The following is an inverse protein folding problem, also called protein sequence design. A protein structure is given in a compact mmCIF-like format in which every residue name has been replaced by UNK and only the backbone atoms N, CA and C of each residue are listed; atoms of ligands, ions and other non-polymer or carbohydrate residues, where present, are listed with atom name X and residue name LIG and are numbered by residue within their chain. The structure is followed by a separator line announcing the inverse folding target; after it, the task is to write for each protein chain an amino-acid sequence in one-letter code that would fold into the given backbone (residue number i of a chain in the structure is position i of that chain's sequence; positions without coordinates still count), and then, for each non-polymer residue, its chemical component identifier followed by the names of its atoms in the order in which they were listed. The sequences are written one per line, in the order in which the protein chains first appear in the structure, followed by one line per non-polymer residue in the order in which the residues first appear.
data_IF_197401098991
#
_entry.id   IF_197401098991
#
_cell.length_a   1.000
_cell.length_b   1.000
_cell.length_c   1.000
_cell.angle_alpha   90.00
_cell.angle_beta   90.00
_cell.angle_gamma   90.00
#
_symmetry.space_group_name_H-M   'P 1'
#
loop_
_entity.id
_entity.type
_entity.pdbx_description
1 polymer ?
#
# COMPACT_ATOMS: atom_id res chain seq x y z
N UNK A 1 10.11 15.38 14.33
CA UNK A 1 10.30 14.21 14.20
C UNK A 1 10.86 13.60 15.01
N UNK A 2 10.80 13.32 16.38
CA UNK A 2 11.43 12.52 17.54
C UNK A 2 10.75 11.35 17.76
N UNK A 3 9.45 11.50 18.16
CA UNK A 3 8.61 10.27 18.98
C UNK A 3 8.43 8.95 18.01
N UNK A 4 8.98 8.96 16.99
CA UNK A 4 8.90 7.48 15.79
C UNK A 4 10.21 6.46 16.38
N UNK A 5 11.78 7.15 16.69
CA UNK A 5 12.41 6.32 17.18
C UNK A 5 12.79 5.90 18.55
N UNK A 6 11.79 6.44 19.54
CA UNK A 6 11.69 5.73 20.51
C UNK A 6 10.92 4.25 21.03
N UNK A 7 10.36 3.81 19.81
CA UNK A 7 9.10 3.73 20.17
C UNK A 7 9.73 1.82 19.93
N UNK A 8 10.48 1.94 18.67
CA UNK A 8 11.01 0.69 18.11
C UNK A 8 12.35 0.32 18.16
N UNK A 9 13.29 -0.27 19.06
CA UNK A 9 14.68 -0.31 19.12
C UNK A 9 15.21 -1.72 18.78
N UNK A 10 14.41 -1.75 17.36
CA UNK A 10 15.17 -3.37 17.14
C UNK A 10 14.93 -3.19 15.26
N UNK A 11 16.50 -3.18 15.01
CA UNK A 11 16.87 -2.84 14.01
C UNK A 11 16.52 -3.71 12.55
N UNK A 12 15.37 -4.85 12.23
CA UNK A 12 15.36 -5.84 11.74
C UNK A 12 14.22 -6.49 11.25
N UNK A 13 13.31 -5.93 11.75
CA UNK A 13 11.49 -6.01 10.67
C UNK A 13 11.04 -4.38 11.01
N UNK A 14 11.77 -3.62 9.88
CA UNK A 14 11.21 -2.07 9.64
C UNK A 14 10.11 -2.43 8.88
N UNK A 15 8.66 -2.93 9.37
CA UNK A 15 7.36 -2.49 9.58
C UNK A 15 6.81 -2.42 7.61
N UNK A 16 5.94 -2.98 7.92
CA UNK A 16 5.32 -3.52 6.65
C UNK A 16 5.42 -2.33 5.95
N UNK A 17 5.44 -2.20 4.14
CA UNK A 17 5.44 -1.19 3.42
C UNK A 17 4.35 -0.17 3.76
N UNK A 18 3.02 -0.95 4.19
CA UNK A 18 1.60 0.15 4.50
C UNK A 18 2.36 1.09 5.31
N UNK A 19 3.17 0.81 6.54
CA UNK A 19 3.65 1.70 7.64
C UNK A 19 4.36 2.93 7.39
N UNK A 20 5.24 2.64 6.01
CA UNK A 20 6.03 3.71 5.72
C UNK A 20 5.27 4.17 4.44
N UNK A 21 4.12 4.35 4.01
CA UNK A 21 3.33 5.41 2.97
C UNK A 21 1.99 6.39 4.36
N UNK A 22 1.86 7.22 3.00
CA UNK A 22 1.26 8.13 3.83
C UNK A 22 -0.49 7.43 4.26
N UNK A 23 -0.18 8.03 5.45
CA UNK A 23 -2.17 7.02 5.96
C UNK A 23 -3.38 7.64 4.82
N UNK A 24 -3.37 8.05 3.77
CA UNK A 24 -3.58 8.51 2.91
C UNK A 24 -3.94 7.08 1.87
N UNK A 25 -3.03 6.63 1.81
CA UNK A 25 -2.41 5.92 0.76
C UNK A 25 -2.89 4.13 1.55
N UNK A 26 -2.73 4.54 2.85
CA UNK A 26 -3.11 3.26 3.52
C UNK A 26 -4.76 2.94 3.40
N UNK A 27 -5.40 4.24 3.36
CA UNK A 27 -6.65 4.36 3.50
C UNK A 27 -7.39 3.65 1.92
N UNK A 28 -6.67 4.29 0.71
CA UNK A 28 -7.00 3.61 -0.49
C UNK A 28 -6.92 2.14 -0.52
N UNK A 29 -5.57 1.46 0.20
CA UNK A 29 -5.57 0.31 -0.10
C UNK A 29 -6.44 -0.55 0.37
N UNK A 30 -7.16 -0.47 1.78
CA UNK A 30 -7.82 -0.85 2.69
C UNK A 30 -9.47 -0.34 2.06
N UNK A 31 -9.60 0.55 1.68
CA UNK A 31 -10.89 0.87 0.30
C UNK A 31 -11.32 0.72 -0.94
N UNK A 32 -9.64 -0.18 -1.53
CA UNK A 32 -10.38 -0.49 -3.32
C UNK A 32 -9.96 -1.96 -3.55
N UNK A 33 -8.93 -2.89 -2.24
CA UNK A 33 -8.71 -3.88 -2.32
C UNK A 33 -9.26 -4.22 -1.31
N UNK A 34 -9.97 -5.83 -1.08
CA UNK A 34 -10.09 -6.60 0.22
C UNK A 34 -8.92 -7.59 0.82
N UNK A 35 -8.20 -8.24 -0.32
CA UNK A 35 -6.85 -9.17 -0.35
C UNK A 35 -5.84 -8.20 0.54
N UNK A 36 -5.09 -8.67 1.93
CA UNK A 36 -4.08 -8.57 2.17
C UNK A 36 -3.24 -8.43 1.44
N UNK A 37 -3.11 -9.70 0.70
CA UNK A 37 -1.69 -9.32 0.12
C UNK A 37 -1.49 -8.97 -1.18
N UNK A 38 -2.83 -8.63 -1.51
CA UNK A 38 -2.57 -7.58 -2.27
C UNK A 38 -2.12 -6.14 -2.15
N UNK A 39 -2.73 -5.78 -0.99
CA UNK A 39 -2.57 -4.77 -0.32
C UNK A 39 -1.25 -4.49 -0.21
N UNK A 40 -0.50 -5.11 0.47
CA UNK A 40 0.58 -5.89 0.95
C UNK A 40 1.81 -5.22 -0.75
N UNK A 41 1.75 -6.03 -2.00
CA UNK A 41 1.98 -5.51 -3.00
C UNK A 41 1.87 -3.93 -3.62
N UNK A 42 0.68 -3.63 -3.34
CA UNK A 42 0.28 -2.55 -3.73
C UNK A 42 1.68 -1.13 -2.97
N UNK A 43 1.02 -1.69 -1.65
CA UNK A 43 2.21 -1.03 -0.93
C UNK A 43 3.54 -0.22 -1.07
N UNK A 44 4.00 -2.14 -1.63
CA UNK A 44 5.80 -1.77 -1.64
C UNK A 44 6.09 -1.50 -2.73
N UNK A 45 5.29 -1.49 -3.73
CA UNK A 45 5.22 -0.77 -5.64
C UNK A 45 5.38 0.57 -5.00
N UNK A 46 4.53 1.17 -4.45
CA UNK A 46 4.25 2.70 -4.16
C UNK A 46 5.56 2.96 -3.29
N UNK A 47 5.73 2.27 -2.52
CA UNK A 47 6.58 2.56 -2.01
C UNK A 47 8.19 2.72 -3.32
N UNK A 48 8.42 1.58 -3.59
CA UNK A 48 9.66 1.40 -4.58
C UNK A 48 9.63 2.51 -5.93
N UNK A 49 8.67 2.83 -6.16
CA UNK A 49 8.22 3.65 -7.59
C UNK A 49 7.91 4.96 -7.04
N UNK A 50 8.01 5.73 -6.03
CA UNK A 50 7.10 6.63 -5.39
C UNK A 50 5.59 7.49 -5.64
N UNK A 51 4.74 6.56 -6.10
CA UNK A 51 3.81 6.21 -6.63
C UNK A 51 2.80 7.56 -5.18
N UNK A 52 2.35 8.65 -6.23
CA UNK A 52 1.27 9.63 -5.52
C UNK A 52 0.40 8.41 -5.47
N UNK A 53 -0.91 9.04 -4.40
CA UNK A 53 -2.30 8.22 -4.28
C UNK A 53 -3.07 8.22 -5.69
N UNK A 54 -2.83 9.50 -6.54
CA UNK A 54 -3.76 9.06 -7.52
C UNK A 54 -3.20 7.84 -8.86
N UNK A 55 -1.99 7.76 -8.69
CA UNK A 55 -1.01 6.98 -9.72
C UNK A 55 -1.71 5.45 -8.71
N UNK A 56 -1.34 5.17 -7.23
CA UNK A 56 -1.58 4.10 -6.57
C UNK A 56 -2.99 3.70 -6.91
N UNK A 57 -3.99 4.63 -7.01
CA UNK A 57 -5.65 4.42 -7.24
C UNK A 57 -5.77 4.05 -8.79
N UNK A 58 -4.86 5.03 -9.53
CA UNK A 58 -4.80 4.43 -11.30
C UNK A 58 -4.47 3.17 -11.43
N UNK A 59 -3.52 2.57 -10.46
CA UNK A 59 -2.89 1.09 -11.32
C UNK A 59 -3.93 0.31 -10.61
N UNK A 60 -4.54 0.50 -9.23
CA UNK A 60 -5.64 -0.33 -8.86
C UNK A 60 -6.60 -0.98 -9.59
N UNK A 61 -7.19 0.95 -9.98
CA UNK A 61 -8.28 0.52 -10.83
C UNK A 61 -8.22 -0.50 -12.10
N UNK A 62 -6.62 -0.31 -12.68
CA UNK A 62 -6.23 -0.55 -14.22
C UNK A 62 -6.16 -1.67 -14.19
N UNK A 63 -5.37 -2.10 -13.21
CA UNK A 63 -5.49 -3.84 -12.77
C UNK A 63 -7.10 -4.36 -12.34
N UNK A 64 -7.86 -3.31 -12.12
CA UNK A 64 -9.38 -4.17 -11.37
C UNK A 64 -9.80 -4.22 -13.28
N UNK A 65 -9.46 -3.49 -13.85
CA UNK A 65 -10.38 -3.48 -15.40
C UNK A 65 -9.29 -4.44 -16.37
N UNK A 66 -8.15 -5.03 -16.09
CA UNK A 66 -7.40 -6.17 -16.28
C UNK A 66 -7.73 -7.36 -15.39
N UNK A 67 -8.92 -7.49 -14.67
CA UNK A 67 -8.88 -8.81 -14.01
C UNK A 67 -9.98 -9.43 -15.27
N UNK A 68 -9.28 -10.74 -15.63
CA UNK A 68 -10.21 -11.39 -16.48
C UNK A 68 -11.47 -12.30 -15.64
N UNK A 69 -12.31 -12.04 -15.32
CA UNK A 69 -13.29 -12.80 -14.90
C UNK A 69 -13.76 -12.42 -13.54
N UNK A 70 -14.91 -12.10 -13.13
CA UNK A 70 -16.22 -12.60 -12.75
C UNK A 70 -17.11 -11.73 -13.24
N UNK A 71 -17.50 -12.15 -14.50
CA UNK A 71 -18.76 -11.76 -14.79
C UNK A 71 -18.97 -13.12 -14.77
N UNK A 72 -20.49 -13.02 -14.13
CA UNK A 72 -21.33 -14.46 -13.74
C UNK A 72 -20.60 -15.37 -12.89
#
# INVERSE_FOLDING_TARGET
MRALAQAFPQPEFVQQPVAQLPWSHVVTLLDKLDDSAQRLWYAGKSLERGWSRSVLTMQIETAAHFRPGKAS
#
